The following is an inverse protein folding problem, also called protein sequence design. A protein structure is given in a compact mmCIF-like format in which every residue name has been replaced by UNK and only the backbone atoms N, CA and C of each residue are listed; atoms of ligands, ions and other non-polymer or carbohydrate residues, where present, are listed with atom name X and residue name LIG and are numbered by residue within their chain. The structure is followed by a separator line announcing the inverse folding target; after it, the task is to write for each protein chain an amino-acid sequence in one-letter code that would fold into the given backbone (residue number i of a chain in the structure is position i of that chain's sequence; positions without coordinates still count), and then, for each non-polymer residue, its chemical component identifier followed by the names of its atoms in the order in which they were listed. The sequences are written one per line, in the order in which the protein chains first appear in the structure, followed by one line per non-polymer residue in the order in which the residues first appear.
data_IF_348297032431
#
_entry.id   IF_348297032431
#
_cell.length_a   1.000
_cell.length_b   1.000
_cell.length_c   1.000
_cell.angle_alpha   90.00
_cell.angle_beta   90.00
_cell.angle_gamma   90.00
#
_symmetry.space_group_name_H-M   'P 1'
#
loop_
_entity.id
_entity.type
_entity.pdbx_description
1 polymer ?
#
# COMPACT_ATOMS: atom_id res chain seq x y z
N UNK A 1 4.53 -22.95 -18.54
CA UNK A 1 4.53 -23.24 -17.27
C UNK A 1 3.48 -23.35 -16.32
N UNK A 2 3.08 -24.72 -15.50
CA UNK A 2 1.97 -24.82 -15.31
C UNK A 2 1.71 -23.52 -13.87
N UNK A 3 0.54 -23.83 -13.67
CA UNK A 3 -0.16 -23.02 -12.64
C UNK A 3 0.24 -23.02 -11.04
N UNK A 4 0.93 -24.38 -10.92
CA UNK A 4 1.62 -24.49 -9.66
C UNK A 4 2.79 -23.68 -9.75
N UNK A 5 3.57 -24.02 -11.01
CA UNK A 5 5.14 -23.25 -10.73
C UNK A 5 4.75 -21.75 -10.80
N UNK A 6 3.65 -21.28 -11.61
CA UNK A 6 3.28 -19.72 -11.90
C UNK A 6 2.75 -19.00 -10.03
N UNK A 7 2.52 -19.94 -9.22
CA UNK A 7 2.08 -19.87 -7.92
C UNK A 7 3.23 -19.63 -7.09
N UNK A 8 3.90 -20.61 -7.59
CA UNK A 8 5.05 -20.51 -6.99
C UNK A 8 5.97 -18.99 -6.46
N UNK A 9 5.93 -18.95 -7.75
CA UNK A 9 7.09 -17.61 -8.46
C UNK A 9 6.37 -16.73 -8.05
N UNK A 10 4.95 -16.21 -7.90
CA UNK A 10 4.02 -15.06 -7.46
C UNK A 10 4.32 -15.36 -5.66
N UNK A 11 4.37 -16.41 -5.31
CA UNK A 11 4.42 -16.56 -3.44
C UNK A 11 5.99 -15.81 -3.49
N UNK A 12 6.99 -16.29 -4.24
CA UNK A 12 8.17 -15.88 -3.36
C UNK A 12 8.45 -14.19 -3.79
N UNK A 13 7.67 -13.77 -5.20
CA UNK A 13 7.39 -12.00 -5.07
C UNK A 13 7.11 -11.37 -3.95
N UNK A 14 5.76 -12.16 -3.54
CA UNK A 14 5.22 -11.52 -2.20
C UNK A 14 5.76 -11.34 -0.95
N UNK A 15 6.17 -12.63 -1.11
CA UNK A 15 7.39 -12.72 0.01
C UNK A 15 8.41 -11.86 0.24
N UNK A 16 8.91 -11.53 -0.74
CA UNK A 16 10.22 -10.34 -1.01
C UNK A 16 9.68 -8.84 -0.79
N UNK A 17 8.71 -9.00 -1.14
CA UNK A 17 7.81 -7.56 -1.47
C UNK A 17 7.85 -7.86 -0.10
N UNK A 18 6.86 -8.51 0.58
CA UNK A 18 6.55 -8.12 2.29
C UNK A 18 8.06 -7.75 3.23
N UNK A 19 9.06 -8.68 3.26
CA UNK A 19 9.92 -8.77 3.37
C UNK A 19 10.48 -7.59 3.59
N UNK A 20 10.79 -6.74 2.12
CA UNK A 20 10.86 -5.04 2.07
C UNK A 20 10.32 -4.04 2.47
N UNK A 21 9.20 -4.23 2.55
CA UNK A 21 8.01 -3.26 3.05
C UNK A 21 7.93 -3.36 4.52
N UNK A 22 8.30 -4.42 5.08
CA UNK A 22 7.80 -4.67 7.10
C UNK A 22 9.32 -4.48 7.56
N UNK A 23 10.49 -4.63 7.10
CA UNK A 23 11.45 -4.84 8.15
C UNK A 23 11.35 -3.18 9.13
N UNK A 24 11.14 -2.14 8.82
CA UNK A 24 10.81 -0.93 9.49
C UNK A 24 9.41 -0.15 8.97
N UNK A 25 9.09 0.99 10.52
CA UNK A 25 7.71 1.46 10.66
C UNK A 25 8.21 2.84 9.14
N UNK A 26 9.56 3.08 9.07
CA UNK A 26 9.88 3.98 7.50
C UNK A 26 9.97 3.49 6.25
N UNK A 27 10.19 1.85 6.51
CA UNK A 27 10.14 1.68 4.76
C UNK A 27 8.39 0.94 4.85
N UNK A 28 7.73 0.69 5.77
CA UNK A 28 5.94 0.59 5.64
C UNK A 28 5.35 2.12 5.41
N UNK A 29 5.82 2.95 5.67
CA UNK A 29 5.18 3.92 5.40
C UNK A 29 5.66 4.00 3.97
N UNK A 30 6.99 3.99 3.62
CA UNK A 30 6.95 4.58 2.03
C UNK A 30 6.46 3.79 0.85
N UNK A 31 6.34 2.39 1.46
CA UNK A 31 5.45 1.40 0.73
C UNK A 31 4.06 1.62 0.49
N UNK A 32 3.56 2.01 2.06
CA UNK A 32 2.24 2.53 1.91
C UNK A 32 1.68 4.66 0.80
N UNK A 33 2.95 4.86 1.36
CA UNK A 33 2.76 6.11 0.12
C UNK A 33 2.77 5.68 -1.16
N UNK A 34 3.87 5.24 -1.73
CA UNK A 34 4.10 4.32 -3.21
C UNK A 34 3.17 3.75 -3.47
N UNK A 35 1.98 2.72 -2.90
CA UNK A 35 1.03 2.43 -3.05
C UNK A 35 -0.34 3.27 -3.50
N UNK A 36 0.32 4.55 -3.02
CA UNK A 36 -1.03 5.57 -3.42
C UNK A 36 -1.89 5.36 -1.88
N UNK A 37 -1.57 4.63 -0.81
CA UNK A 37 -3.28 4.55 0.48
C UNK A 37 -2.31 5.78 1.65
N UNK A 38 -1.57 6.33 1.50
CA UNK A 38 -0.91 7.38 2.12
C UNK A 38 -0.42 8.51 1.24
N UNK A 39 -0.72 9.49 1.52
CA UNK A 39 -0.83 10.70 1.16
C UNK A 39 1.12 11.20 1.32
N UNK A 40 2.29 11.90 0.88
CA UNK A 40 3.12 12.21 1.20
C UNK A 40 3.62 12.80 2.98
N UNK A 41 2.61 13.84 3.18
CA UNK A 41 2.06 14.29 4.24
C UNK A 41 1.92 13.56 5.74
N UNK A 42 1.31 12.31 5.26
CA UNK A 42 1.04 11.11 6.09
C UNK A 42 0.02 10.89 6.47
N UNK A 43 -1.22 11.97 5.47
CA UNK A 43 -2.66 11.64 5.85
C UNK A 43 -3.33 10.20 4.98
N UNK A 44 -4.32 9.37 5.30
CA UNK A 44 -5.02 8.20 4.65
C UNK A 44 -5.67 8.66 3.84
N UNK A 45 -5.32 8.36 2.35
CA UNK A 45 -6.64 8.94 1.10
C UNK A 45 -7.86 8.37 1.29
N UNK A 46 -9.02 9.63 0.82
CA UNK A 46 -10.20 9.25 1.29
C UNK A 46 -10.86 7.69 0.64
N UNK A 47 -10.68 7.73 -0.48
CA UNK A 47 -10.91 6.16 -1.14
C UNK A 47 -10.34 4.48 -0.36
N UNK A 48 -9.40 5.13 0.74
CA UNK A 48 -9.12 3.90 1.88
C UNK A 48 -9.78 4.07 3.61
N UNK A 49 -10.46 5.88 3.48
CA UNK A 49 -11.11 5.61 4.30
C UNK A 49 -10.71 7.04 5.21
N UNK A 50 -9.90 7.79 4.80
CA UNK A 50 -9.15 8.75 4.90
C UNK A 50 -10.20 10.21 4.79
N UNK A 51 -9.72 10.94 5.88
CA UNK A 51 -10.68 12.13 5.54
C UNK A 51 -10.66 12.63 4.46
N UNK A 52 -11.28 12.72 3.58
CA UNK A 52 -11.54 13.56 2.19
C UNK A 52 -11.98 15.13 3.53
N UNK A 53 -11.16 15.94 2.80
CA UNK A 53 -11.50 17.31 3.46
C UNK A 53 -12.64 17.82 2.91
N UNK A 54 -13.72 17.90 3.55
CA UNK A 54 -15.01 18.30 3.57
C UNK A 54 -14.74 20.03 2.41
N UNK A 55 -14.40 19.88 1.38
CA UNK A 55 -14.64 20.92 0.59
C UNK A 55 -15.62 21.42 -0.22
N UNK A 56 -16.66 20.40 0.04
CA UNK A 56 -18.29 20.99 -0.41
C UNK A 56 -18.85 20.45 0.30
N UNK A 57 -19.28 20.42 1.65
CA UNK A 57 -21.08 19.94 2.22
C UNK A 57 -21.50 21.51 1.93
N UNK A 58 -22.79 21.56 1.08
CA UNK A 58 -23.93 22.80 0.72
C UNK A 58 -24.04 23.09 1.97
N UNK A 59 -24.22 24.72 2.39
CA UNK A 59 -24.65 25.22 3.57
C UNK A 59 -25.89 25.41 3.82
#
# INVERSE_FOLDING_TARGET
MTHAQRNAEILKMLENETKRATVSKASARATLIKEGIYTKEGKLRAEFGGSAAKENAPA
#
